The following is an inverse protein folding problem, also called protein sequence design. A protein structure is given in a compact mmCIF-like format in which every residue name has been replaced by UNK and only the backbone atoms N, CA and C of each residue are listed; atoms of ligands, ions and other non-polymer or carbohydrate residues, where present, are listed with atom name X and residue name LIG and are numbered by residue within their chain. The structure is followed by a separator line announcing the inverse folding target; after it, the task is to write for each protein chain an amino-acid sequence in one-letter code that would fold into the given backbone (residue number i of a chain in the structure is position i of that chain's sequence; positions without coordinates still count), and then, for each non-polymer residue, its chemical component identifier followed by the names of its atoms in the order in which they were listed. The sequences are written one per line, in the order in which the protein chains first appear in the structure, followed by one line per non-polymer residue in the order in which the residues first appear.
data_IF_802824091761
#
_entry.id   IF_802824091761
#
_cell.length_a   1.000
_cell.length_b   1.000
_cell.length_c   1.000
_cell.angle_alpha   90.00
_cell.angle_beta   90.00
_cell.angle_gamma   90.00
#
_symmetry.space_group_name_H-M   'P 1'
#
loop_
_entity.id
_entity.type
_entity.pdbx_description
1 polymer ?
#
# COMPACT_ATOMS: atom_id res chain seq x y z
N UNK A 1 25.86 8.13 12.91
CA UNK A 1 24.57 8.69 12.54
C UNK A 1 24.17 8.91 11.64
N UNK A 2 23.43 8.15 11.58
CA UNK A 2 22.21 7.73 11.02
C UNK A 2 20.76 8.40 11.47
N UNK A 3 20.29 9.48 10.83
CA UNK A 3 19.42 10.84 11.14
C UNK A 3 18.15 9.75 11.79
N UNK A 4 17.85 9.74 12.82
CA UNK A 4 16.72 9.26 13.06
C UNK A 4 15.09 8.88 12.31
N UNK A 5 15.65 9.76 11.43
CA UNK A 5 14.43 9.76 10.03
C UNK A 5 14.82 9.37 8.79
N UNK A 6 16.24 8.59 8.87
CA UNK A 6 16.68 8.59 7.26
C UNK A 6 15.73 7.40 6.94
N UNK A 7 15.55 5.94 7.78
CA UNK A 7 15.01 4.83 7.78
C UNK A 7 13.35 4.54 7.34
N UNK A 8 12.78 6.09 8.25
CA UNK A 8 11.41 6.11 7.94
C UNK A 8 11.42 6.95 6.31
N UNK A 9 11.80 7.82 6.00
CA UNK A 9 12.03 8.07 5.26
C UNK A 9 12.33 7.77 3.54
N UNK A 10 13.07 6.73 4.11
CA UNK A 10 13.63 5.94 2.92
C UNK A 10 12.45 4.61 2.64
N UNK A 11 11.89 4.07 3.95
CA UNK A 11 10.58 3.62 3.66
C UNK A 11 9.33 4.35 2.71
N UNK A 12 9.24 5.73 3.38
CA UNK A 12 8.24 6.74 2.66
C UNK A 12 8.39 6.70 1.30
N UNK A 13 9.70 7.13 0.54
CA UNK A 13 9.83 7.70 -0.49
C UNK A 13 9.75 6.69 -1.51
N UNK A 14 10.65 5.28 -1.20
CA UNK A 14 10.62 3.71 -1.51
C UNK A 14 9.11 3.54 -2.18
N UNK A 15 8.33 3.79 -1.30
CA UNK A 15 6.77 3.31 -1.82
C UNK A 15 6.27 4.21 -2.77
N UNK A 16 6.02 5.45 -2.23
CA UNK A 16 5.82 6.97 -2.97
C UNK A 16 6.30 7.06 -4.67
N UNK A 17 7.49 6.47 -4.53
CA UNK A 17 8.39 6.84 -5.92
C UNK A 17 9.10 5.39 -6.44
N UNK A 18 9.60 4.45 -6.00
CA UNK A 18 9.78 2.92 -5.97
C UNK A 18 9.40 1.50 -6.17
N UNK A 19 8.15 2.19 -6.40
CA UNK A 19 7.08 1.11 -6.62
C UNK A 19 6.21 1.25 -7.58
N UNK A 20 5.27 0.22 -7.82
CA UNK A 20 4.21 0.28 -8.95
C UNK A 20 3.46 1.59 -8.38
N UNK A 21 3.11 1.71 -7.20
CA UNK A 21 1.96 2.40 -7.25
C UNK A 21 2.53 3.80 -7.39
N UNK A 22 3.70 4.35 -8.05
CA UNK A 22 3.96 5.44 -8.38
C UNK A 22 3.72 5.59 -10.07
N UNK A 23 3.63 4.03 -10.65
CA UNK A 23 3.04 3.97 -12.04
C UNK A 23 1.85 4.14 -11.95
N UNK A 24 0.82 3.98 -10.83
CA UNK A 24 -0.39 4.07 -11.22
C UNK A 24 -0.95 5.57 -10.28
N UNK A 25 -0.34 6.16 -10.08
CA UNK A 25 -0.91 7.50 -8.81
C UNK A 25 -1.40 8.80 -9.95
N UNK A 26 -0.75 8.55 -10.98
CA UNK A 26 -1.47 9.44 -12.30
C UNK A 26 -2.98 9.02 -12.71
N UNK A 27 -3.36 7.85 -12.27
CA UNK A 27 -4.78 7.42 -12.68
C UNK A 27 -5.87 6.83 -11.88
N UNK A 28 -7.08 7.17 -11.86
CA UNK A 28 -8.04 6.84 -11.33
C UNK A 28 -8.03 5.24 -11.03
N UNK A 29 -6.94 4.58 -10.61
CA UNK A 29 -6.85 3.33 -10.73
C UNK A 29 -7.88 3.15 -9.34
N UNK A 30 -8.89 1.88 -9.08
CA UNK A 30 -9.62 1.67 -7.51
C UNK A 30 -8.76 0.33 -6.64
N UNK A 31 -7.84 -0.20 -7.17
CA UNK A 31 -6.73 -0.85 -6.40
C UNK A 31 -6.01 0.10 -5.37
N UNK A 32 -5.33 1.21 -6.31
CA UNK A 32 -4.52 2.34 -6.29
C UNK A 32 -5.34 3.37 -4.39
N UNK A 33 -6.46 3.50 -4.86
CA UNK A 33 -7.19 4.52 -4.07
C UNK A 33 -7.29 3.23 -2.89
N UNK A 34 -8.01 1.98 -3.26
CA UNK A 34 -8.74 1.20 -2.03
C UNK A 34 -7.10 0.93 -1.45
N UNK A 35 -5.73 0.87 -1.68
CA UNK A 35 -4.62 0.56 -0.91
C UNK A 35 -4.33 1.69 -0.33
N UNK A 36 -4.64 3.45 -0.40
CA UNK A 36 -4.85 4.11 0.32
C UNK A 36 -5.69 4.37 1.92
N UNK A 37 -6.51 3.92 1.56
CA UNK A 37 -7.80 3.94 2.34
C UNK A 37 -7.35 3.06 3.31
N UNK A 38 -6.74 1.72 2.85
CA UNK A 38 -6.44 0.47 3.66
C UNK A 38 -5.34 0.63 4.80
N UNK A 39 -4.33 1.62 4.03
CA UNK A 39 -3.17 2.09 4.60
C UNK A 39 -3.46 3.09 5.65
N UNK A 40 -4.13 3.80 5.66
CA UNK A 40 -4.71 5.02 6.39
C UNK A 40 -5.28 4.26 7.61
N UNK A 41 -6.53 3.46 7.10
CA UNK A 41 -7.02 2.72 8.44
C UNK A 41 -5.55 1.90 9.28
N UNK A 42 -5.24 0.68 8.84
CA UNK A 42 -4.05 0.24 9.55
C UNK A 42 -3.36 1.29 10.51
N UNK A 43 -3.27 2.79 10.15
CA UNK A 43 -2.20 3.55 10.83
C UNK A 43 -3.56 4.07 12.19
N UNK A 44 -4.78 4.12 11.70
CA UNK A 44 -5.29 4.77 12.64
C UNK A 44 -5.72 3.57 13.79
N UNK A 45 -5.90 2.58 13.57
CA UNK A 45 -5.51 1.28 14.30
C UNK A 45 -4.52 1.20 14.99
N UNK A 46 -3.54 1.26 14.54
CA UNK A 46 -1.95 1.34 15.30
C UNK A 46 -1.84 2.23 16.09
N UNK A 47 -2.29 3.45 15.68
CA UNK A 47 -2.50 4.43 16.94
C UNK A 47 -3.24 4.49 18.11
N UNK A 48 -4.25 3.85 17.81
CA UNK A 48 -5.12 3.53 19.04
C UNK A 48 -4.81 2.40 20.18
N UNK A 49 -3.72 1.67 19.45
CA UNK A 49 -2.86 0.15 20.54
C UNK A 49 -1.94 1.25 20.57
N UNK A 50 -0.73 2.48 20.24
CA UNK A 50 -0.34 2.80 21.30
C UNK A 50 -0.12 4.06 21.52
N UNK A 51 -1.66 4.85 22.04
CA UNK A 51 -1.65 5.76 22.62
C UNK A 51 -3.00 5.98 23.56
N UNK A 52 -2.62 6.65 24.69
CA UNK A 52 -3.55 7.09 25.65
C UNK A 52 -4.55 8.56 24.64
N UNK A 53 -5.30 8.57 23.87
CA UNK A 53 -6.10 9.44 22.86
C UNK A 53 -6.80 9.99 23.85
N UNK A 54 -7.53 11.20 23.62
CA UNK A 54 -8.37 11.81 24.61
C UNK A 54 -9.48 10.99 23.82
N UNK A 55 -10.85 10.59 24.34
CA UNK A 55 -11.89 10.02 24.57
C UNK A 55 -12.39 10.36 23.14
N UNK A 56 -12.69 11.81 22.59
CA UNK A 56 -12.84 12.18 21.97
C UNK A 56 -12.39 11.41 20.35
N UNK A 57 -11.01 11.83 20.40
CA UNK A 57 -10.12 11.62 19.49
C UNK A 57 -9.98 9.62 19.13
N UNK A 58 -10.04 8.76 20.37
CA UNK A 58 -9.90 7.72 20.07
C UNK A 58 -11.57 7.62 19.47
N UNK A 59 -12.51 7.82 19.57
CA UNK A 59 -13.97 7.63 18.90
C UNK A 59 -14.13 7.43 17.50
N UNK A 60 -13.29 9.08 17.01
CA UNK A 60 -12.84 10.17 15.57
C UNK A 60 -12.10 8.62 14.83
N UNK A 61 -10.62 8.14 15.28
CA UNK A 61 -9.92 7.36 14.90
C UNK A 61 -10.62 6.10 14.66
N UNK A 62 -11.48 5.50 15.46
CA UNK A 62 -12.17 4.13 15.21
C UNK A 62 -13.41 4.03 14.25
N UNK A 63 -13.98 5.55 14.24
CA UNK A 63 -15.02 6.20 13.45
C UNK A 63 -14.52 5.74 11.80
N UNK A 64 -13.60 6.63 11.98
CA UNK A 64 -12.74 6.87 10.51
C UNK A 64 -11.86 5.57 9.40
N UNK A 65 -11.46 4.77 11.09
CA UNK A 65 -10.76 2.99 10.35
C UNK A 65 -12.05 2.39 10.11
N UNK A 66 -13.24 2.36 10.53
CA UNK A 66 -14.20 2.07 9.96
C UNK A 66 -14.47 2.11 8.51
N UNK A 67 -14.58 3.31 8.40
CA UNK A 67 -15.30 4.10 7.26
C UNK A 67 -14.19 3.77 5.72
N UNK A 68 -12.74 4.12 6.20
CA UNK A 68 -11.89 3.60 5.32
C UNK A 68 -11.46 2.51 4.76
N UNK A 69 -12.16 1.23 5.50
CA UNK A 69 -11.75 -0.06 5.68
C UNK A 69 -13.06 -0.55 4.37
N UNK A 70 -14.25 0.28 5.13
CA UNK A 70 -15.30 -0.10 3.85
C UNK A 70 -15.47 0.64 2.73
N UNK A 71 -14.76 2.08 2.73
CA UNK A 71 -14.32 2.39 1.14
C UNK A 71 -13.18 1.56 0.72
N UNK A 72 -12.54 0.51 1.57
CA UNK A 72 -11.65 -0.06 0.59
C UNK A 72 -12.31 -1.01 0.05
N UNK A 73 -13.08 -1.87 0.59
CA UNK A 73 -13.81 -2.49 -0.07
C UNK A 73 -14.93 -2.25 -1.30
N UNK A 74 -15.69 -0.61 -1.05
CA UNK A 74 -16.39 -0.27 -2.16
C UNK A 74 -15.86 0.12 -3.16
N UNK A 75 -14.21 0.35 -2.98
CA UNK A 75 -13.15 0.12 -4.12
C UNK A 75 -12.78 -0.55 -5.15
N UNK A 76 -12.58 -1.38 -4.10
CA UNK A 76 -11.78 -2.88 -4.37
C UNK A 76 -12.08 -3.72 -3.83
N UNK A 77 -12.27 -5.05 -4.51
CA UNK A 77 -12.45 -6.11 -3.93
C UNK A 77 -11.12 -6.77 -3.60
N UNK A 78 -10.10 -6.41 -4.40
CA UNK A 78 -8.85 -7.01 -4.29
C UNK A 78 -8.18 -7.18 -2.91
N UNK A 79 -8.21 -5.93 -2.02
CA UNK A 79 -7.78 -6.10 -0.56
C UNK A 79 -8.91 -6.95 0.59
N UNK A 80 -9.93 -7.26 -0.36
CA UNK A 80 -10.98 -7.60 0.93
C UNK A 80 -10.20 -8.49 2.12
N UNK A 81 -9.45 -9.43 2.01
CA UNK A 81 -9.19 -10.68 2.97
C UNK A 81 -8.11 -9.39 4.39
N UNK A 82 -7.33 -8.15 3.16
CA UNK A 82 -6.40 -7.91 4.29
C UNK A 82 -7.62 -6.82 5.09
N UNK A 83 -8.73 -6.14 4.48
CA UNK A 83 -9.87 -5.76 5.80
C UNK A 83 -10.12 -6.56 6.40
N UNK A 84 -10.34 -7.72 6.34
CA UNK A 84 -10.78 -9.06 7.65
C UNK A 84 -9.92 -9.09 8.47
N UNK A 85 -8.54 -8.95 8.15
CA UNK A 85 -7.48 -8.98 9.09
C UNK A 85 -7.19 -7.92 9.66
N UNK A 86 -7.45 -6.33 9.36
CA UNK A 86 -7.24 -5.57 9.57
C UNK A 86 -8.69 -5.13 11.08
N UNK A 87 -9.82 -5.52 9.96
CA UNK A 87 -10.67 -5.38 11.48
C UNK A 87 -10.39 -6.28 12.93
N UNK A 88 -9.89 -7.80 12.35
CA UNK A 88 -9.61 -8.60 13.32
C UNK A 88 -8.39 -8.02 13.88
N UNK A 89 -7.30 -7.56 14.11
CA UNK A 89 -6.86 -6.82 14.71
C UNK A 89 -6.86 -5.56 15.32
N UNK A 90 -8.37 -4.77 15.27
CA UNK A 90 -8.98 -4.03 15.67
C UNK A 90 -9.60 -4.66 16.99
N UNK A 91 -10.20 -5.53 16.42
CA UNK A 91 -10.78 -6.70 17.59
C UNK A 91 -10.16 -7.35 18.69
N UNK A 92 -8.79 -7.89 18.34
CA UNK A 92 -7.48 -7.82 19.41
C UNK A 92 -7.14 -6.84 20.38
N UNK A 93 -7.39 -5.60 20.00
CA UNK A 93 -7.08 -4.35 20.85
C UNK A 93 -8.08 -4.28 21.88
N UNK A 94 -9.49 -5.41 22.04
CA UNK A 94 -10.65 -5.52 22.89
C UNK A 94 -10.96 -4.09 23.75
N UNK A 95 -11.44 -3.36 22.79
CA UNK A 95 -11.54 -1.79 23.07
C UNK A 95 -13.26 -2.09 22.66
N UNK A 96 -13.70 -3.15 23.10
CA UNK A 96 -15.38 -2.78 23.02
C UNK A 96 -16.29 -1.54 22.97
N UNK A 97 -15.84 -0.59 23.67
CA UNK A 97 -16.46 0.86 23.46
C UNK A 97 -16.69 1.61 22.68
N UNK A 98 -15.76 1.03 21.13
CA UNK A 98 -14.84 1.71 20.26
C UNK A 98 -15.87 0.70 19.26
N UNK A 99 -15.90 -0.17 19.73
CA UNK A 99 -16.77 -1.62 18.61
C UNK A 99 -17.94 -0.65 17.61
N UNK A 100 -19.01 -0.01 18.37
CA UNK A 100 -20.40 0.54 17.84
C UNK A 100 -19.86 1.91 16.79
N UNK A 101 -19.07 2.39 17.00
CA UNK A 101 -18.62 3.27 16.03
C UNK A 101 -18.03 3.35 15.04
N UNK A 102 -16.83 2.06 15.52
CA UNK A 102 -16.14 1.43 13.94
C UNK A 102 -17.26 0.90 13.10
N UNK A 103 -18.20 0.32 14.01
CA UNK A 103 -19.13 -1.00 12.78
C UNK A 103 -19.80 0.51 12.07
N UNK A 104 -20.57 1.93 12.54
CA UNK A 104 -20.87 2.30 11.99
C UNK A 104 -20.37 3.13 10.78
N UNK A 105 -19.01 3.09 10.94
CA UNK A 105 -18.00 3.26 10.73
C UNK A 105 -18.30 2.93 8.88
N UNK A 106 -17.97 1.26 8.99
CA UNK A 106 -17.48 0.34 8.34
C UNK A 106 -18.75 0.16 7.61
N UNK A 107 -19.55 0.21 7.81
CA UNK A 107 -21.21 0.52 7.38
C UNK A 107 -21.69 1.40 6.33
N UNK A 108 -20.89 2.93 7.05
CA UNK A 108 -21.34 4.05 6.14
C UNK A 108 -20.28 4.24 5.10
N UNK A 109 -19.06 3.46 5.03
CA UNK A 109 -18.18 2.80 3.79
C UNK A 109 -18.43 2.16 2.96
N UNK A 110 -19.50 1.05 3.35
CA UNK A 110 -19.63 0.10 2.48
C UNK A 110 -21.20 0.71 2.00
N UNK A 111 -21.82 1.44 2.10
CA UNK A 111 -22.95 1.97 2.19
C UNK A 111 -23.13 2.76 0.12
N UNK A 112 -22.29 3.19 -0.18
CA UNK A 112 -21.76 3.65 -1.69
C UNK A 112 -21.98 2.09 -2.66
N UNK A 113 -21.43 0.93 -1.88
CA UNK A 113 -21.42 -0.39 -3.00
C UNK A 113 -22.94 -0.85 -2.90
N UNK A 114 -23.29 -0.97 -1.77
CA UNK A 114 -24.86 -1.49 -1.66
C UNK A 114 -25.91 -0.99 -2.03
N UNK A 115 -25.69 0.89 -2.03
CA UNK A 115 -26.44 1.33 -3.27
C UNK A 115 -26.26 1.09 -4.60
N UNK A 116 -25.15 1.35 -4.99
CA UNK A 116 -24.72 0.51 -6.42
C UNK A 116 -25.20 -0.84 -6.90
N UNK A 117 -24.96 -1.77 -5.93
CA UNK A 117 -25.56 -2.86 -6.09
C UNK A 117 -26.94 -3.20 -6.40
N UNK A 118 -27.38 -2.36 -5.52
CA UNK A 118 -29.50 -2.74 -5.52
C UNK A 118 -29.49 -1.84 -6.51
N UNK A 119 -29.22 -0.67 -7.21
CA UNK A 119 -29.43 0.23 -8.47
C UNK A 119 -29.23 -0.55 -9.47
N UNK A 120 -28.03 -1.24 -9.69
CA UNK A 120 -27.52 -1.67 -10.69
C UNK A 120 -28.45 -3.40 -10.98
N UNK A 121 -28.22 -3.90 -9.56
CA UNK A 121 -28.56 -5.60 -10.01
C UNK A 121 -29.70 -6.33 -9.00
N UNK A 122 -30.77 -5.22 -8.75
CA UNK A 122 -32.12 -5.49 -7.73
C UNK A 122 -31.35 -6.07 -6.49
N UNK A 123 -30.14 -6.14 -6.03
CA UNK A 123 -29.49 -6.89 -4.81
C UNK A 123 -28.41 -6.50 -4.16
N UNK A 124 -28.32 -5.44 -2.77
CA UNK A 124 -27.65 -5.01 -2.54
C UNK A 124 -25.96 -5.51 -1.84
N UNK A 125 -26.74 -7.46 -2.05
CA UNK A 125 -25.48 -7.54 -1.18
C UNK A 125 -24.59 -8.98 -3.30
N UNK A 126 -25.39 -8.53 -4.03
CA UNK A 126 -24.57 -9.10 -5.27
C UNK A 126 -23.51 -8.06 -5.65
N UNK A 127 -22.15 -9.09 -5.63
CA UNK A 127 -21.17 -8.38 -5.86
C UNK A 127 -20.90 -7.82 -7.18
N UNK A 128 -20.52 -7.00 -7.80
CA UNK A 128 -19.97 -6.97 -9.21
C UNK A 128 -19.53 -7.67 -9.96
N UNK A 129 -18.80 -8.76 -9.48
CA UNK A 129 -17.63 -9.77 -10.15
C UNK A 129 -18.50 -11.38 -10.24
N UNK A 130 -19.75 -10.88 -9.28
CA UNK A 130 -20.87 -12.68 -9.36
C UNK A 130 -21.87 -11.80 -10.45
N UNK A 131 -22.00 -11.01 -10.11
CA UNK A 131 -23.22 -10.17 -11.44
C UNK A 131 -22.55 -9.88 -12.46
N UNK A 132 -21.29 -10.08 -12.95
CA UNK A 132 -20.57 -9.76 -14.49
C UNK A 132 -20.09 -11.37 -14.56
N UNK A 133 -20.24 -12.24 -13.89
CA UNK A 133 -19.80 -13.71 -14.46
C UNK A 133 -18.39 -13.76 -14.91
N UNK A 134 -17.32 -12.56 -13.94
CA UNK A 134 -15.81 -12.91 -13.92
C UNK A 134 -15.22 -13.68 -13.23
N UNK A 135 -15.50 -15.11 -13.63
CA UNK A 135 -15.07 -16.01 -12.56
C UNK A 135 -13.47 -16.14 -12.10
N UNK A 136 -12.73 -15.53 -13.26
CA UNK A 136 -11.27 -15.10 -13.15
C UNK A 136 -10.24 -15.11 -12.22
N UNK A 137 -11.60 -14.08 -11.30
CA UNK A 137 -11.47 -13.51 -9.97
C UNK A 137 -12.00 -13.96 -8.87
N UNK A 138 -12.19 -15.33 -8.92
CA UNK A 138 -12.97 -15.96 -7.71
C UNK A 138 -11.61 -17.02 -7.41
N UNK A 139 -11.43 -17.18 -6.26
CA UNK A 139 -10.51 -18.49 -5.27
C UNK A 139 -10.51 -19.50 -6.41
N UNK A 140 -9.64 -19.82 -6.82
CA UNK A 140 -9.48 -21.77 -7.46
C UNK A 140 -8.33 -21.89 -6.98
N UNK A 141 -8.29 -22.92 -6.29
CA UNK A 141 -6.66 -23.80 -6.07
C UNK A 141 -6.24 -24.63 -6.90
N UNK A 142 -5.38 -24.27 -8.28
CA UNK A 142 -4.42 -25.02 -9.21
C UNK A 142 -2.88 -24.80 -9.21
N UNK A 143 -2.61 -26.04 -8.54
CA UNK A 143 -1.15 -25.63 -8.36
C UNK A 143 -0.44 -25.66 -9.82
N UNK A 144 -0.50 -25.95 -10.99
CA UNK A 144 -0.06 -25.35 -12.30
C UNK A 144 -0.19 -23.73 -12.01
N UNK A 145 -1.32 -23.28 -11.96
CA UNK A 145 -1.89 -21.89 -12.28
C UNK A 145 -0.74 -21.02 -10.67
N UNK A 146 -0.41 -21.92 -9.36
CA UNK A 146 -0.11 -21.22 -8.24
C UNK A 146 1.43 -20.95 -8.93
N UNK A 147 2.53 -22.22 -9.53
CA UNK A 147 3.68 -22.23 -9.89
C UNK A 147 4.10 -21.65 -11.31
N UNK A 148 3.15 -21.07 -11.89
CA UNK A 148 3.27 -20.24 -13.05
C UNK A 148 3.17 -18.74 -12.16
N UNK A 149 2.33 -18.84 -11.63
CA UNK A 149 2.19 -17.02 -11.07
C UNK A 149 3.41 -17.06 -10.25
N UNK A 150 3.82 -17.89 -9.15
CA UNK A 150 5.22 -17.74 -8.70
C UNK A 150 6.19 -17.11 -9.17
N UNK A 151 6.35 -17.52 -10.50
CA UNK A 151 7.27 -17.17 -11.65
C UNK A 151 7.14 -15.98 -12.20
N UNK A 152 6.03 -15.71 -12.49
CA UNK A 152 5.75 -14.51 -13.07
C UNK A 152 5.57 -13.34 -12.20
N UNK A 153 5.38 -13.36 -10.77
CA UNK A 153 5.65 -12.50 -10.17
C UNK A 153 6.79 -12.05 -9.17
N UNK A 154 7.71 -13.05 -9.33
CA UNK A 154 8.95 -13.38 -9.04
C UNK A 154 10.04 -11.84 -10.01
N UNK A 155 10.23 -12.73 -11.48
CA UNK A 155 10.11 -11.89 -12.14
C UNK A 155 9.71 -10.26 -12.15
N UNK A 156 8.46 -10.06 -12.25
CA UNK A 156 7.40 -8.98 -12.20
C UNK A 156 8.05 -8.27 -11.39
N UNK A 157 8.40 -8.48 -9.97
CA UNK A 157 8.96 -7.60 -8.72
C UNK A 157 10.23 -7.12 -9.20
N UNK A 158 11.55 -8.23 -9.66
CA UNK A 158 12.81 -8.12 -9.79
C UNK A 158 12.69 -6.65 -11.01
N UNK A 159 11.99 -7.10 -11.66
CA UNK A 159 12.58 -6.35 -13.23
C UNK A 159 11.69 -4.40 -12.50
N UNK A 160 10.41 -4.42 -12.45
CA UNK A 160 9.28 -3.26 -12.11
C UNK A 160 9.23 -2.68 -10.25
N UNK A 161 9.47 -3.45 -9.59
CA UNK A 161 9.59 -3.35 -7.74
C UNK A 161 10.94 -4.15 -7.07
N UNK A 162 12.28 -4.11 -7.56
CA UNK A 162 13.20 -4.00 -6.81
C UNK A 162 13.13 -4.08 -5.88
N UNK A 163 12.70 -2.89 -5.27
CA UNK A 163 12.78 -1.96 -3.94
C UNK A 163 11.67 -3.30 -3.20
N UNK A 164 10.98 -3.76 -3.25
CA UNK A 164 10.19 -4.63 -2.99
C UNK A 164 10.55 -6.18 -1.99
N UNK A 165 11.30 -6.56 -2.73
CA UNK A 165 12.00 -7.38 -1.98
C UNK A 165 13.17 -7.36 -0.88
N UNK A 166 13.67 -6.15 -0.97
CA UNK A 166 14.60 -5.78 -0.05
C UNK A 166 13.28 -5.25 1.05
N UNK A 167 12.26 -4.95 0.57
CA UNK A 167 11.36 -4.55 1.63
C UNK A 167 10.94 -5.52 2.58
N UNK A 168 10.47 -6.48 1.94
CA UNK A 168 10.44 -7.83 2.65
C UNK A 168 11.17 -8.64 3.20
N UNK A 169 12.63 -8.59 2.62
CA UNK A 169 13.97 -9.14 3.35
C UNK A 169 14.22 -8.55 4.96
N UNK A 170 13.95 -7.03 4.70
CA UNK A 170 14.06 -5.87 5.99
C UNK A 170 13.66 -6.48 6.69
N UNK A 171 12.20 -7.08 7.17
CA UNK A 171 11.25 -7.71 7.53
C UNK A 171 11.79 -8.65 8.73
N UNK A 172 12.70 -9.19 8.40
CA UNK A 172 13.56 -10.71 8.88
C UNK A 172 14.58 -9.86 10.08
N UNK A 173 15.03 -8.55 10.00
CA UNK A 173 15.68 -7.75 10.76
C UNK A 173 15.15 -7.37 11.93
N UNK A 174 14.14 -7.34 11.99
CA UNK A 174 12.79 -6.60 13.03
C UNK A 174 13.09 -7.48 14.49
N UNK A 175 13.75 -6.80 15.77
CA UNK A 175 13.62 -7.85 16.73
C UNK A 175 12.80 -8.39 17.24
N UNK A 176 13.26 -10.09 17.57
CA UNK A 176 12.09 -10.65 18.47
C UNK A 176 10.72 -10.09 19.08
N UNK A 177 10.75 -9.04 19.78
CA UNK A 177 9.99 -8.87 20.64
C UNK A 177 8.59 -8.11 20.08
N UNK A 178 9.30 -6.82 18.98
CA UNK A 178 8.65 -6.66 18.15
C UNK A 178 8.03 -7.16 17.30
N UNK A 179 8.67 -8.25 16.40
CA UNK A 179 7.81 -9.18 16.08
C UNK A 179 6.96 -10.02 16.37
N UNK A 180 6.57 -10.18 18.00
CA UNK A 180 5.67 -10.92 18.53
C UNK A 180 4.53 -9.95 18.53
N UNK A 181 4.43 -8.61 18.49
CA UNK A 181 3.65 -7.47 18.44
C UNK A 181 2.32 -8.18 17.36
N UNK A 182 0.74 -7.45 18.24
CA UNK A 182 0.39 -7.61 17.51
C UNK A 182 0.11 -6.91 15.89
N UNK A 183 0.61 -5.58 15.69
CA UNK A 183 0.52 -5.22 14.91
C UNK A 183 1.31 -5.32 13.61
N UNK A 184 2.64 -6.09 13.99
CA UNK A 184 3.49 -6.92 13.78
C UNK A 184 2.90 -7.95 12.27
N UNK A 185 2.85 -8.86 13.35
CA UNK A 185 1.72 -9.89 12.62
C UNK A 185 0.32 -9.52 12.00
N UNK A 186 -0.57 -8.23 12.10
CA UNK A 186 -1.19 -8.08 11.34
C UNK A 186 -0.72 -7.20 9.76
N UNK A 187 0.00 -7.20 10.16
CA UNK A 187 0.98 -6.77 8.67
C UNK A 187 1.66 -8.05 8.06
N UNK A 188 1.94 -8.80 8.59
CA UNK A 188 2.57 -10.18 7.92
C UNK A 188 1.48 -10.70 7.34
N UNK A 189 0.42 -10.74 8.18
CA UNK A 189 -0.86 -11.92 7.92
C UNK A 189 -1.13 -10.89 6.93
N UNK A 190 -1.65 -9.88 6.71
CA UNK A 190 -1.97 -9.30 5.39
C UNK A 190 -1.31 -9.35 3.80
N UNK A 191 -0.09 -9.41 4.24
CA UNK A 191 0.75 -9.80 3.18
C UNK A 191 0.96 -10.78 2.70
N UNK A 192 0.57 -12.28 3.77
CA UNK A 192 0.43 -13.29 3.23
C UNK A 192 -1.05 -13.45 2.60
N UNK A 193 -2.30 -13.29 3.07
CA UNK A 193 -2.85 -13.21 2.79
C UNK A 193 -3.84 -12.60 0.99
N UNK A 194 -2.92 -11.80 0.88
CA UNK A 194 -2.93 -11.23 -0.88
C UNK A 194 -2.12 -11.77 -1.60
N UNK A 195 -1.25 -12.45 -1.41
CA UNK A 195 -0.02 -13.17 -1.65
C UNK A 195 -0.78 -14.78 -1.93
N UNK A 196 -1.46 -15.33 -1.43
CA UNK A 196 -2.24 -16.62 -1.29
C UNK A 196 -3.35 -16.35 -2.24
N UNK A 197 -4.10 -15.00 -1.95
CA UNK A 197 -5.10 -14.49 -3.26
C UNK A 197 -4.84 -14.50 -4.77
N UNK A 198 -3.39 -13.64 -4.47
CA UNK A 198 -3.40 -13.57 -5.59
C UNK A 198 -2.40 -14.40 -6.77
N UNK A 199 -1.83 -16.20 -6.04
CA UNK A 199 -1.74 -16.90 -6.71
C UNK A 199 -2.57 -17.76 -6.57
N UNK A 200 -4.00 -17.30 -6.59
CA UNK A 200 -5.07 -18.64 -6.64
C UNK A 200 -6.09 -17.83 -7.41
N UNK A 201 -6.07 -17.01 -8.32
CA UNK A 201 -7.10 -16.35 -9.30
C UNK A 201 -6.49 -16.45 -10.21
N UNK A 202 -7.18 -16.32 -11.73
CA UNK A 202 -7.07 -16.71 -12.77
C UNK A 202 -5.95 -16.16 -13.75
N UNK A 203 -6.65 -15.01 -13.13
CA UNK A 203 -6.62 -13.47 -13.84
C UNK A 203 -4.73 -13.05 -13.44
N UNK A 204 -4.04 -12.85 -13.97
CA UNK A 204 -2.90 -12.16 -14.07
C UNK A 204 -3.25 -10.69 -14.23
N UNK A 205 -4.35 -10.02 -14.62
CA UNK A 205 -4.47 -8.91 -14.79
C UNK A 205 -4.19 -8.82 -16.14
N UNK A 206 -5.17 -8.24 -17.00
CA UNK A 206 -5.59 -7.54 -18.07
C UNK A 206 -4.18 -6.59 -18.96
N UNK A 207 -4.40 -5.39 -18.45
CA UNK A 207 -4.16 -4.13 -18.36
C UNK A 207 -2.97 -3.78 -17.20
N UNK A 208 -2.46 -3.48 -17.46
CA UNK A 208 -1.17 -3.27 -16.47
C UNK A 208 0.32 -3.03 -16.62
N UNK A 209 1.28 -2.46 -15.58
CA UNK A 209 2.73 -2.51 -16.03
C UNK A 209 3.18 -2.78 -14.37
N UNK A 210 3.79 -3.88 -14.54
CA UNK A 210 3.99 -4.27 -13.67
C UNK A 210 3.20 -5.03 -12.42
N UNK A 211 3.39 -5.70 -11.28
CA UNK A 211 2.52 -6.54 -10.57
C UNK A 211 1.32 -6.02 -9.94
N UNK A 212 -0.04 -5.85 -10.70
CA UNK A 212 -0.72 -4.58 -9.98
C UNK A 212 -1.23 -4.98 -9.21
N UNK A 213 -1.69 -6.51 -9.11
CA UNK A 213 -2.46 -7.36 -8.06
C UNK A 213 -1.72 -6.92 -6.33
N UNK A 214 -0.13 -6.83 -6.22
CA UNK A 214 0.61 -6.20 -5.02
C UNK A 214 0.65 -4.88 -5.10
N UNK A 215 0.05 -3.84 -5.56
CA UNK A 215 -0.30 -2.37 -5.11
C UNK A 215 -0.62 -2.15 -3.67
N UNK A 216 -1.86 -2.96 -3.11
CA UNK A 216 -2.35 -3.27 -1.41
C UNK A 216 -0.84 -3.78 -0.49
N UNK A 217 0.10 -4.79 -1.05
CA UNK A 217 1.02 -5.43 0.24
C UNK A 217 2.61 -3.81 -0.05
N UNK A 218 2.19 -3.36 -1.58
CA UNK A 218 3.85 -2.33 -1.41
C UNK A 218 4.10 -1.74 -0.51
N UNK A 219 2.82 -0.84 0.43
CA UNK A 219 3.42 -0.13 1.17
C UNK A 219 4.06 -0.91 2.53
N UNK A 220 3.12 -1.75 3.08
CA UNK A 220 3.39 -2.81 4.01
C UNK A 220 4.78 -3.45 3.52
N UNK A 221 5.24 -3.77 2.53
CA UNK A 221 6.40 -4.62 2.36
C UNK A 221 7.73 -3.34 2.40
N UNK A 222 7.23 -2.06 1.80
CA UNK A 222 8.28 -0.89 2.38
C UNK A 222 8.59 -0.75 3.62
N UNK A 223 7.93 -0.84 4.34
CA UNK A 223 8.03 -0.82 6.04
C UNK A 223 8.56 -1.66 6.50
N UNK A 224 8.97 -3.20 5.94
CA UNK A 224 10.22 -3.49 5.92
C UNK A 224 11.83 -2.81 5.97
N UNK A 225 11.92 -1.97 4.74
CA UNK A 225 13.31 -1.26 4.90
C UNK A 225 13.71 -0.74 6.56
N UNK A 226 12.68 -0.52 7.76
CA UNK A 226 12.95 0.24 8.96
C UNK A 226 13.86 -0.78 9.24
N UNK A 227 13.56 -2.13 9.02
CA UNK A 227 14.27 -3.04 9.47
C UNK A 227 15.61 -3.41 9.53
N UNK A 228 16.27 -2.56 8.56
CA UNK A 228 18.17 -3.08 8.75
C UNK A 228 18.80 -1.61 9.54
N UNK A 229 17.28 -0.80 10.42
CA UNK A 229 18.16 -0.30 10.94
C UNK A 229 18.93 -0.75 12.62
N UNK A 230 17.95 -1.91 12.35
CA UNK A 230 18.46 -3.12 13.75
C UNK A 230 19.54 -3.78 13.55
N UNK A 231 20.21 -3.60 11.87
CA UNK A 231 21.52 -3.97 11.70
C UNK A 231 22.70 -3.85 13.15
N UNK A 232 23.50 -4.97 13.15
CA UNK A 232 24.25 -4.74 14.76
C UNK A 232 25.58 -3.68 14.02
N UNK A 233 26.05 -3.74 13.16
CA UNK A 233 27.73 -2.67 12.53
C UNK A 233 26.86 -2.12 11.98
N UNK A 234 27.75 -0.89 11.71
CA UNK A 234 27.67 0.68 11.29
C UNK A 234 27.47 0.32 10.13
N UNK A 235 28.75 -0.79 9.55
CA UNK A 235 29.17 -0.44 8.29
C UNK A 235 27.95 -1.37 7.81
N UNK A 236 27.54 -2.49 7.66
CA UNK A 236 26.35 -3.13 7.28
C UNK A 236 25.49 -1.98 7.28
N UNK A 237 24.93 -1.31 8.41
CA UNK A 237 23.48 -0.24 8.08
C UNK A 237 24.11 0.62 6.92
N UNK A 238 25.19 1.25 6.89
CA UNK A 238 25.49 2.23 6.01
C UNK A 238 25.18 1.48 4.34
N UNK A 239 25.82 0.64 4.39
CA UNK A 239 26.14 -0.03 3.06
C UNK A 239 24.64 -0.69 2.62
N UNK A 240 23.55 -1.38 3.47
CA UNK A 240 22.38 -1.32 3.21
C UNK A 240 21.60 0.08 3.25
N UNK A 241 21.87 1.09 3.75
CA UNK A 241 21.61 2.30 3.22
C UNK A 241 21.44 2.67 1.85
N UNK A 242 22.90 2.52 1.52
CA UNK A 242 23.05 2.86 0.09
C UNK A 242 22.73 1.98 -1.20
N UNK A 243 22.41 0.65 -0.64
CA UNK A 243 21.95 -0.52 -1.23
C UNK A 243 20.26 0.12 -1.73
N UNK A 244 19.78 0.60 -0.89
CA UNK A 244 18.01 0.89 -0.76
C UNK A 244 18.74 1.84 -1.45
N UNK A 245 18.95 3.03 -1.49
CA UNK A 245 18.94 4.12 -2.15
C UNK A 245 19.16 3.77 -3.59
N UNK A 246 20.44 2.98 -4.17
CA UNK A 246 20.69 2.84 -5.55
C UNK A 246 19.48 2.09 -6.10
N UNK A 247 19.13 0.95 -5.60
CA UNK A 247 18.05 0.39 -5.86
C UNK A 247 16.53 1.02 -6.02
N UNK A 248 16.53 1.74 -4.42
CA UNK A 248 14.93 2.89 -4.91
C UNK A 248 15.38 3.63 -5.83
N UNK A 249 16.53 4.11 -6.40
CA UNK A 249 16.16 5.06 -7.61
C UNK A 249 16.39 4.14 -9.04
N UNK A 250 16.52 3.43 -9.08
CA UNK A 250 16.50 2.36 -9.98
C UNK A 250 15.05 2.17 -10.20
N UNK A 251 14.47 1.66 -9.37
CA UNK A 251 13.49 1.55 -8.95
C UNK A 251 12.21 2.63 -9.76
N UNK A 252 12.57 3.61 -9.17
CA UNK A 252 12.02 5.01 -9.72
C UNK A 252 12.03 5.24 -10.77
N UNK A 253 13.65 4.91 -11.43
CA UNK A 253 13.77 5.08 -12.83
C UNK A 253 12.19 4.55 -13.68
N UNK A 254 12.76 2.88 -13.51
CA UNK A 254 11.41 2.33 -14.07
C UNK A 254 10.23 2.88 -13.98
N UNK A 255 9.34 3.08 -12.58
CA UNK A 255 8.27 3.40 -12.42
C UNK A 255 7.94 4.88 -12.89
N UNK A 256 9.01 5.76 -13.40
CA UNK A 256 8.28 7.00 -13.83
C UNK A 256 8.23 6.86 -15.31
N UNK A 257 9.21 5.86 -15.81
CA UNK A 257 8.28 5.05 -17.47
C UNK A 257 6.73 4.74 -17.53
N UNK A 258 6.66 4.25 -16.41
CA UNK A 258 4.98 3.65 -16.05
C UNK A 258 4.37 4.96 -16.09
N UNK A 259 4.49 5.54 -15.43
CA UNK A 259 3.55 7.06 -14.79
C UNK A 259 3.61 7.76 -15.91
N UNK A 260 4.62 7.94 -16.93
CA UNK A 260 4.74 9.25 -18.06
C UNK A 260 3.96 8.31 -19.63
N UNK A 261 4.19 6.76 -19.37
CA UNK A 261 3.02 6.43 -20.85
C UNK A 261 2.15 5.49 -20.49
N UNK A 262 1.34 5.51 -18.67
CA UNK A 262 0.42 5.18 -18.59
C UNK A 262 0.79 3.85 -17.71
N UNK A 263 -0.08 3.55 -17.34
CA UNK A 263 -0.03 1.78 -16.12
C UNK A 263 -0.99 1.03 -16.89
N UNK A 264 -2.14 1.61 -17.41
CA UNK A 264 -2.96 0.34 -18.33
C UNK A 264 -2.66 0.37 -19.58
N UNK A 265 -1.80 -0.65 -19.98
CA UNK A 265 -1.35 -0.92 -21.29
C UNK A 265 -1.95 -2.55 -21.90
N UNK A 266 -1.72 -2.27 -22.96
CA UNK A 266 -1.99 -4.23 -23.39
C UNK A 266 -0.88 -4.64 -23.64
N UNK A 267 -1.19 -5.74 -22.78
CA UNK A 267 0.35 -6.63 -23.07
C UNK A 267 0.75 -7.44 -24.57
N UNK A 268 0.95 -6.53 -25.29
CA UNK A 268 1.67 -6.85 -26.60
C UNK A 268 2.24 -8.32 -26.61
N UNK A 269 2.57 -8.84 -25.64
CA UNK A 269 3.90 -10.45 -26.23
C UNK A 269 4.74 -9.80 -25.46
N UNK A 270 5.29 -8.71 -25.81
CA UNK A 270 6.21 -7.92 -25.61
C UNK A 270 6.57 -6.83 -23.93
N UNK A 271 7.50 -6.95 -23.86
CA UNK A 271 8.44 -6.42 -22.41
C UNK A 271 7.10 -4.80 -22.42
N UNK A 272 6.63 -4.80 -21.61
CA UNK A 272 6.11 -3.29 -21.37
C UNK A 272 6.87 -2.16 -21.07
N UNK A 273 7.85 -2.46 -20.45
CA UNK A 273 8.77 -1.21 -19.95
C UNK A 273 9.75 -0.87 -21.58
N UNK A 274 10.04 -1.65 -22.14
CA UNK A 274 10.85 -1.55 -23.54
C UNK A 274 9.93 -1.01 -25.06
N UNK A 275 8.71 -1.42 -24.73
CA UNK A 275 8.04 -0.70 -25.56
C UNK A 275 7.83 1.15 -24.95
N UNK A 276 7.36 1.23 -24.09
CA UNK A 276 7.18 2.52 -23.32
C UNK A 276 9.03 3.30 -23.45
N UNK A 277 9.70 2.46 -23.28
CA UNK A 277 11.07 3.78 -23.43
C UNK A 277 10.92 3.78 -25.10
N UNK A 278 10.79 3.13 -25.73
CA UNK A 278 10.61 3.42 -27.03
C UNK A 278 10.35 4.42 -27.80
N UNK A 279 8.80 4.43 -26.88
CA UNK A 279 8.06 5.16 -27.78
C UNK A 279 8.31 6.73 -27.00
N UNK A 280 8.99 6.89 -25.56
CA UNK A 280 9.80 7.78 -25.23
C UNK A 280 10.77 8.30 -25.82
N UNK A 281 11.66 7.37 -26.67
CA UNK A 281 12.50 7.97 -27.49
C UNK A 281 11.92 8.26 -28.61
N UNK A 282 11.15 7.79 -29.45
CA UNK A 282 10.16 8.60 -30.63
C UNK A 282 9.35 9.92 -30.32
N UNK A 283 9.62 10.09 -28.73
CA UNK A 283 8.79 11.81 -28.82
C UNK A 283 7.96 11.30 -28.37
N UNK A 284 6.63 10.25 -28.19
CA UNK A 284 5.34 9.65 -28.15
C UNK A 284 5.19 9.90 -26.73
N UNK A 285 5.02 11.31 -26.47
CA UNK A 285 4.56 11.40 -24.57
C UNK A 285 2.97 11.68 -24.86
N UNK A 286 2.50 10.97 -23.76
CA UNK A 286 0.59 10.88 -23.88
C UNK A 286 0.88 12.43 -22.57
N UNK A 287 -0.87 12.77 -22.91
CA UNK A 287 -1.25 14.08 -22.72
C UNK A 287 -1.62 13.91 -21.41
N UNK A 288 -0.91 14.48 -20.24
CA UNK A 288 -1.66 14.72 -19.47
C UNK A 288 -2.52 16.15 -18.62
N UNK A 289 -4.07 16.07 -19.19
CA UNK A 289 -4.77 16.98 -19.60
C UNK A 289 -4.76 17.39 -17.55
N UNK A 290 -5.05 16.66 -16.40
CA UNK A 290 -4.77 16.55 -15.05
C UNK A 290 -3.89 16.71 -14.17
N UNK A 291 -2.57 17.62 -14.79
CA UNK A 291 -1.48 17.35 -13.97
C UNK A 291 -1.56 18.93 -13.62
N UNK A 292 -2.46 19.56 -13.80
CA UNK A 292 -2.71 21.29 -13.14
C UNK A 292 -2.97 21.12 -11.84
N UNK A 293 -3.79 19.50 -12.39
CA UNK A 293 -5.19 19.62 -10.48
C UNK A 293 -4.00 18.87 -9.31
N UNK A 294 -3.24 18.44 -9.54
CA UNK A 294 -2.13 17.43 -8.73
C UNK A 294 -1.54 18.65 -8.07
N UNK A 295 -1.15 19.87 -8.70
CA UNK A 295 -0.22 20.71 -8.09
C UNK A 295 -1.21 21.15 -6.26
N UNK A 296 -2.49 21.20 -6.38
CA UNK A 296 -3.09 21.23 -4.79
C UNK A 296 -2.46 20.33 -3.83
N UNK A 297 -2.89 18.85 -4.35
CA UNK A 297 -2.73 17.97 -3.41
C UNK A 297 -0.93 17.96 -3.08
N UNK A 298 -0.37 18.02 -4.16
CA UNK A 298 0.83 18.13 -4.02
C UNK A 298 1.35 19.43 -2.76
N UNK A 299 1.23 20.70 -3.21
CA UNK A 299 1.46 21.52 -2.50
C UNK A 299 0.88 21.48 -0.76
N UNK A 300 -0.23 20.96 -0.70
CA UNK A 300 -0.56 20.55 0.35
C UNK A 300 -0.12 19.62 1.03
N UNK A 301 0.57 18.47 0.60
CA UNK A 301 1.01 17.39 1.08
C UNK A 301 2.84 18.11 1.50
N UNK A 302 3.50 18.45 0.62
CA UNK A 302 4.43 19.47 1.01
C UNK A 302 4.69 20.38 2.36
N UNK A 303 3.19 21.27 2.21
CA UNK A 303 2.68 22.07 3.39
C UNK A 303 2.76 21.11 4.68
N UNK A 304 2.13 19.91 4.86
CA UNK A 304 2.00 18.74 5.75
C UNK A 304 3.30 18.78 6.22
N UNK A 305 4.17 17.84 5.33
CA UNK A 305 5.19 17.16 5.66
C UNK A 305 6.81 18.66 6.41
N UNK A 306 6.64 19.60 5.45
CA UNK A 306 7.19 21.01 6.73
C UNK A 306 6.36 21.23 7.62
N UNK A 307 5.35 21.14 7.89
CA UNK A 307 4.77 21.33 9.27
C UNK A 307 4.74 20.57 10.23
N UNK A 308 5.47 18.93 9.70
CA UNK A 308 5.67 17.91 10.82
C UNK A 308 6.65 17.86 10.82
N UNK A 309 7.80 18.19 10.18
CA UNK A 309 9.52 18.54 10.63
C UNK A 309 9.69 19.49 11.20
N UNK A 310 9.15 20.93 11.21
CA UNK A 310 9.08 21.82 11.88
C UNK A 310 8.60 21.57 13.50
N UNK A 311 7.58 20.91 13.48
CA UNK A 311 6.85 19.93 14.45
C UNK A 311 8.08 19.17 15.78
N UNK A 312 8.54 18.74 14.87
CA UNK A 312 9.16 17.36 15.37
C UNK A 312 10.28 18.40 16.12
N UNK A 313 11.10 19.13 15.09
CA UNK A 313 12.53 19.73 15.51
C UNK A 313 12.23 20.63 16.91
N UNK A 314 10.83 21.49 16.88
CA UNK A 314 10.29 22.33 18.00
C UNK A 314 9.92 21.29 19.46
N UNK A 315 9.33 20.37 19.67
CA UNK A 315 9.50 18.84 20.55
C UNK A 315 10.64 18.94 21.28
N UNK A 316 11.96 18.38 19.94
CA UNK A 316 13.41 18.31 20.62
C UNK A 316 13.87 19.26 21.09
N UNK A 317 13.57 20.53 20.67
CA UNK A 317 13.92 21.76 21.66
C UNK A 317 13.14 22.11 22.56
N UNK A 318 12.30 21.58 22.60
CA UNK A 318 11.41 21.87 24.14
C UNK A 318 11.60 21.08 25.11
N UNK A 319 12.11 19.51 24.79
CA UNK A 319 12.55 18.96 25.42
C UNK A 319 13.88 18.82 26.05
N UNK A 320 14.61 19.86 25.56
CA UNK A 320 15.87 20.06 26.51
C UNK A 320 15.92 20.78 27.40
N UNK A 321 14.86 22.20 27.52
CA UNK A 321 14.94 23.00 28.60
C UNK A 321 14.33 22.38 29.68
N UNK A 322 13.79 21.14 30.10
CA UNK A 322 13.17 20.63 31.26
C UNK A 322 13.78 19.93 31.93
N UNK A 323 15.30 19.64 31.64
CA UNK A 323 16.23 18.93 32.27
C UNK A 323 17.14 20.01 33.07
#
# INVERSE_FOLDING_TARGET
MGTPLFWPLAATLSYALATTAFSYSGIAHHDALATGYLVIAFYLILQLSRRSATKRASYLQAAGAGLLLGLTITTSMLPFFMVILCALYFLFLRRWQLLPVFFLGLLAGLLPLFVYDAASFGNPLLLPNIAGHYSDTYLHFSPTNFGNKLVFYARALIFYAPIFPLGLFGLSYIPRDLRREPHFLALVAMMIVIAVYVFNIDTEGAYQFGPRYLLPAMPFACLGLVGYSYLLRTSERRLAGVVIVLVGALSFVINLVGALQGAMCCPDGSNVFLNHVAAIRRGELRSHPLFSWLLVPLALSMALFLWTVVAMRRRRQGGLNTN
#
